data_IF_720971684794
#
_entry.id   IF_720971684794
#
_cell.length_a   1.000
_cell.length_b   1.000
_cell.length_c   1.000
_cell.angle_alpha   90.00
_cell.angle_beta   90.00
_cell.angle_gamma   90.00
#
_symmetry.space_group_name_H-M   'P 1'
#
loop_
_entity.id
_entity.type
_entity.pdbx_description
1 polymer ?
#
# COMPACT_ATOMS: atom_id res chain seq x y z
N UNK A 1 1.31 -31.37 -17.62
CA UNK A 1 1.08 -30.64 -16.19
C UNK A 1 2.50 -30.42 -15.89
N UNK A 2 3.54 -29.59 -16.05
CA UNK A 2 4.83 -28.90 -15.40
C UNK A 2 4.93 -27.32 -15.42
N UNK A 3 4.39 -26.94 -16.71
CA UNK A 3 4.91 -25.74 -16.39
C UNK A 3 4.25 -25.08 -15.44
N UNK A 4 3.48 -24.57 -14.33
CA UNK A 4 2.33 -24.01 -13.86
C UNK A 4 3.14 -24.23 -12.62
N UNK A 5 3.95 -25.38 -12.28
CA UNK A 5 4.53 -25.92 -10.72
C UNK A 5 5.73 -25.20 -10.39
N UNK A 6 6.29 -25.21 -11.53
CA UNK A 6 8.18 -24.74 -11.39
C UNK A 6 7.62 -23.25 -11.98
N UNK A 7 7.04 -22.89 -12.09
CA UNK A 7 7.01 -21.21 -11.89
C UNK A 7 6.49 -20.71 -10.34
N UNK A 8 5.98 -22.08 -9.66
CA UNK A 8 5.56 -21.01 -8.40
C UNK A 8 7.12 -21.65 -7.32
N UNK A 9 7.48 -22.57 -7.37
CA UNK A 9 8.83 -22.95 -6.59
C UNK A 9 9.76 -21.72 -6.89
N UNK A 10 9.83 -21.87 -8.12
CA UNK A 10 11.10 -20.75 -8.77
C UNK A 10 10.82 -19.25 -8.45
N UNK A 11 9.82 -19.30 -8.76
CA UNK A 11 8.97 -17.47 -7.85
C UNK A 11 9.50 -17.43 -6.27
N UNK A 12 9.37 -18.13 -5.38
CA UNK A 12 9.56 -17.93 -3.93
C UNK A 12 11.29 -18.78 -3.36
N UNK A 13 11.87 -19.28 -4.54
CA UNK A 13 12.94 -19.29 -4.37
C UNK A 13 13.95 -18.15 -4.66
N UNK A 14 13.14 -17.30 -6.17
CA UNK A 14 14.14 -16.25 -6.37
C UNK A 14 13.94 -15.00 -5.23
N UNK A 15 12.59 -15.04 -4.99
CA UNK A 15 12.49 -14.00 -3.63
C UNK A 15 13.15 -14.29 -1.87
N UNK A 16 13.01 -15.62 -1.91
CA UNK A 16 14.02 -15.98 -0.52
C UNK A 16 15.01 -16.08 -1.10
N UNK A 17 15.78 -16.17 -1.84
CA UNK A 17 17.70 -15.97 -1.83
C UNK A 17 17.81 -15.03 -1.94
N UNK A 18 17.21 -13.94 -2.11
CA UNK A 18 17.56 -12.72 -2.52
C UNK A 18 16.30 -11.44 -2.24
N UNK A 19 16.97 -10.35 -0.95
CA UNK A 19 15.66 -9.65 -0.26
C UNK A 19 15.97 -8.37 -1.55
N UNK A 20 16.69 -8.51 -2.26
CA UNK A 20 16.53 -7.43 -3.23
C UNK A 20 15.05 -7.56 -4.86
N UNK A 21 14.87 -8.89 -4.76
CA UNK A 21 13.59 -9.25 -5.10
C UNK A 21 12.23 -8.97 -4.86
N UNK A 22 12.11 -8.74 -3.41
CA UNK A 22 10.86 -8.53 -2.48
C UNK A 22 10.31 -7.80 -3.40
N UNK A 23 8.74 -7.69 -3.57
CA UNK A 23 7.78 -6.82 -3.88
C UNK A 23 8.22 -5.04 -3.53
N UNK A 24 8.97 -4.85 -4.29
CA UNK A 24 9.20 -3.25 -4.46
C UNK A 24 7.89 -2.58 -5.28
N UNK A 25 7.93 -0.80 -4.81
CA UNK A 25 7.33 0.15 -5.60
C UNK A 25 7.69 0.38 -6.97
N UNK A 26 6.97 -0.15 -8.12
CA UNK A 26 8.04 -0.02 -9.20
C UNK A 26 8.90 1.32 -9.46
N UNK A 27 8.25 2.31 -9.14
CA UNK A 27 8.53 3.88 -9.02
C UNK A 27 9.12 4.85 -7.95
N UNK A 28 9.56 4.67 -6.88
CA UNK A 28 9.47 5.41 -5.82
C UNK A 28 10.03 6.78 -5.74
N UNK A 29 11.29 6.89 -6.78
CA UNK A 29 11.33 8.01 -7.23
C UNK A 29 10.44 8.77 -7.65
N UNK A 30 9.64 8.53 -8.70
CA UNK A 30 8.40 9.03 -8.99
C UNK A 30 7.21 9.56 -7.74
N UNK A 31 7.05 8.83 -7.15
CA UNK A 31 5.96 8.96 -5.73
C UNK A 31 6.99 9.79 -4.93
N UNK A 32 8.40 10.29 -4.63
CA UNK A 32 8.51 11.29 -4.01
C UNK A 32 8.39 12.63 -4.49
N UNK A 33 8.60 12.11 -5.84
CA UNK A 33 8.68 13.99 -6.77
C UNK A 33 6.61 14.01 -6.49
N UNK A 34 5.75 13.21 -6.90
CA UNK A 34 4.13 13.43 -6.69
C UNK A 34 3.68 13.87 -5.22
N UNK A 35 4.92 13.28 -4.21
CA UNK A 35 4.48 13.76 -2.76
C UNK A 35 5.13 15.53 -3.00
N UNK A 36 6.10 15.72 -3.83
CA UNK A 36 6.69 17.08 -3.66
C UNK A 36 6.03 17.89 -4.27
N UNK A 37 5.51 17.66 -5.59
CA UNK A 37 4.24 18.41 -6.49
C UNK A 37 3.39 18.49 -5.88
N UNK A 38 2.78 17.66 -5.21
CA UNK A 38 1.38 17.94 -4.44
C UNK A 38 1.30 18.52 -3.15
N UNK A 39 2.47 18.77 -2.85
CA UNK A 39 2.53 19.58 -1.26
C UNK A 39 2.70 20.87 -2.11
N UNK A 40 3.20 21.32 -2.83
CA UNK A 40 3.55 22.44 -3.84
C UNK A 40 2.05 23.17 -4.11
N UNK A 41 1.42 22.32 -5.13
CA UNK A 41 0.10 22.54 -5.51
C UNK A 41 -1.04 22.76 -3.92
N UNK A 42 -0.76 22.29 -2.69
CA UNK A 42 -1.28 22.38 -1.87
C UNK A 42 -0.74 23.69 -0.96
N UNK A 43 0.32 23.99 -1.01
CA UNK A 43 0.25 25.34 -0.67
C UNK A 43 -0.25 26.42 -1.85
N UNK A 44 -0.26 26.41 -2.95
CA UNK A 44 -0.76 27.93 -3.34
C UNK A 44 -2.23 27.75 -2.64
N UNK A 45 -2.75 27.46 -1.65
CA UNK A 45 -3.89 27.47 -0.71
C UNK A 45 -5.49 27.97 -1.86
N UNK A 46 -5.72 27.43 -3.06
CA UNK A 46 -7.06 27.66 -3.58
C UNK A 46 -7.29 26.24 -4.10
N UNK A 47 -8.53 26.02 -4.39
CA UNK A 47 -9.59 25.11 -4.85
C UNK A 47 -8.64 23.65 -5.40
N UNK A 48 -8.01 24.11 -6.60
CA UNK A 48 -7.80 23.49 -7.95
C UNK A 48 -6.57 22.77 -7.36
N UNK A 49 -5.86 23.38 -6.37
CA UNK A 49 -4.44 22.89 -5.49
C UNK A 49 -4.86 21.64 -4.86
N UNK A 50 -5.69 22.20 -3.58
CA UNK A 50 -6.23 21.12 -2.82
C UNK A 50 -6.61 19.75 -3.57
N UNK A 51 -7.58 20.33 -4.87
CA UNK A 51 -8.07 18.74 -5.61
C UNK A 51 -7.20 17.92 -5.79
N UNK A 52 -5.96 18.85 -6.97
CA UNK A 52 -5.26 18.38 -7.16
C UNK A 52 -4.27 17.55 -6.31
N UNK A 53 -3.61 17.84 -5.38
CA UNK A 53 -3.22 17.09 -4.73
C UNK A 53 -3.57 16.04 -4.02
N UNK A 54 -5.11 16.40 -3.30
CA UNK A 54 -6.10 14.97 -2.63
C UNK A 54 -5.85 13.72 -3.90
N UNK A 55 -6.03 14.30 -4.85
CA UNK A 55 -6.38 13.20 -6.21
C UNK A 55 -4.40 12.20 -6.19
N UNK A 56 -3.54 13.22 -5.74
CA UNK A 56 -1.89 12.92 -5.71
C UNK A 56 -1.75 11.73 -4.64
N UNK A 57 -2.11 12.38 -3.50
CA UNK A 57 -2.69 11.36 -2.04
C UNK A 57 -3.00 10.13 -1.81
N UNK A 58 -4.16 10.03 -2.79
CA UNK A 58 -5.12 9.07 -2.52
C UNK A 58 -4.29 8.02 -3.84
N UNK A 59 -4.27 7.87 -4.91
CA UNK A 59 -3.05 6.97 -6.13
C UNK A 59 -1.84 6.86 -5.42
N UNK A 60 -1.28 7.71 -4.45
CA UNK A 60 -0.03 7.14 -3.49
C UNK A 60 -0.63 5.86 -2.71
N UNK A 61 -1.20 6.28 -1.65
CA UNK A 61 -2.37 5.45 -1.12
C UNK A 61 -2.64 3.94 -1.86
N UNK A 62 -3.28 3.89 -3.46
CA UNK A 62 -3.48 2.98 -3.35
C UNK A 62 -2.15 1.96 -3.95
N UNK A 63 -1.14 2.34 -3.96
CA UNK A 63 0.05 1.97 -4.68
C UNK A 63 0.53 1.21 -3.19
N UNK A 64 0.87 1.91 -2.25
CA UNK A 64 1.30 1.49 -1.38
C UNK A 64 0.40 0.63 -0.52
N UNK A 65 -0.86 0.25 -0.61
CA UNK A 65 -1.58 -0.28 0.30
C UNK A 65 -1.32 -2.06 -1.01
N UNK A 66 -1.28 -1.55 -2.35
CA UNK A 66 -1.23 -2.44 -3.16
C UNK A 66 0.43 -3.19 -2.55
N UNK A 67 1.67 -2.69 -2.53
CA UNK A 67 2.73 -2.72 -2.23
C UNK A 67 2.70 -3.99 -0.79
N UNK A 68 2.02 -3.68 0.01
CA UNK A 68 1.63 -4.02 1.78
C UNK A 68 0.96 -5.86 1.09
N UNK A 69 0.30 -5.39 0.48
CA UNK A 69 -0.70 -7.09 -0.44
C UNK A 69 0.15 -7.54 -0.85
N UNK A 70 1.40 -7.08 -1.64
CA UNK A 70 2.63 -8.13 -2.37
C UNK A 70 3.16 -8.78 -1.17
N UNK A 71 3.61 -7.99 -0.64
CA UNK A 71 4.96 -8.11 0.73
C UNK A 71 3.81 -9.28 1.60
N UNK A 72 2.24 -9.08 1.89
CA UNK A 72 1.97 -10.57 2.96
C UNK A 72 1.88 -11.69 1.92
N UNK A 73 1.43 -11.20 0.31
CA UNK A 73 1.29 -12.45 0.14
C UNK A 73 2.69 -13.19 -0.02
N UNK A 74 4.12 -13.04 -0.28
CA UNK A 74 4.82 -13.42 -0.48
C UNK A 74 5.17 -14.09 0.83
N UNK A 75 5.17 -13.50 1.88
CA UNK A 75 5.09 -13.92 3.29
C UNK A 75 4.25 -15.26 3.39
N UNK A 76 3.17 -15.24 3.34
CA UNK A 76 2.07 -16.28 3.29
C UNK A 76 2.53 -17.70 2.77
N UNK A 77 2.93 -17.33 1.04
CA UNK A 77 3.44 -18.10 0.40
C UNK A 77 4.60 -18.78 0.50
N UNK A 78 5.53 -18.04 1.38
CA UNK A 78 7.05 -19.05 1.25
C UNK A 78 6.83 -19.73 3.09
N UNK A 79 5.94 -18.89 4.01
CA UNK A 79 5.72 -19.92 5.17
C UNK A 79 5.43 -21.43 4.88
N UNK A 80 4.01 -20.77 3.60
CA UNK A 80 3.26 -22.66 3.77
C UNK A 80 4.10 -23.54 2.68
N UNK A 81 5.32 -23.26 2.07
CA UNK A 81 5.93 -23.93 0.76
C UNK A 81 6.40 -25.15 1.99
N UNK A 82 5.90 -26.03 1.16
CA UNK A 82 5.94 -26.63 -0.79
C UNK A 82 4.39 -26.49 -0.96
N UNK A 83 4.04 -26.57 -0.32
CA UNK A 83 2.11 -25.82 -0.29
C UNK A 83 1.90 -25.09 -1.21
N UNK A 84 1.50 -24.94 -2.17
CA UNK A 84 1.13 -24.08 -3.49
C UNK A 84 -0.21 -23.50 -3.03
N UNK A 85 -0.26 -21.59 -3.15
CA UNK A 85 -1.19 -21.02 -2.87
C UNK A 85 -1.33 -19.61 -3.68
N UNK A 86 -2.61 -19.90 -4.78
CA UNK A 86 -2.86 -18.69 -5.58
C UNK A 86 -3.24 -17.31 -4.52
N UNK A 87 -2.85 -16.52 -4.46
CA UNK A 87 -2.83 -15.52 -3.80
C UNK A 87 -3.01 -14.01 -4.80
N UNK A 88 -3.25 -13.93 -5.93
CA UNK A 88 -3.11 -13.05 -6.99
C UNK A 88 -4.20 -11.98 -6.81
N UNK A 89 -3.57 -10.58 -6.65
CA UNK A 89 -4.04 -9.40 -6.28
C UNK A 89 -4.80 -9.14 -7.56
N UNK A 90 -6.05 -8.56 -7.72
CA UNK A 90 -7.27 -8.62 -9.20
C UNK A 90 -6.62 -7.27 -9.44
N UNK A 91 -6.33 -7.00 -10.79
CA UNK A 91 -5.59 -5.72 -11.40
C UNK A 91 -6.24 -4.40 -11.38
N UNK A 92 -7.96 -4.72 -11.33
CA UNK A 92 -8.76 -3.77 -11.13
C UNK A 92 -9.04 -3.59 -9.69
N UNK A 93 -8.43 -3.58 -8.64
CA UNK A 93 -9.14 -3.07 -7.54
C UNK A 93 -9.77 -1.46 -7.14
N UNK A 94 -10.97 -1.42 -6.81
CA UNK A 94 -11.47 -0.23 -6.15
C UNK A 94 -10.74 -0.44 -4.65
N UNK A 95 -10.61 1.51 -4.27
CA UNK A 95 -9.56 1.57 -2.91
C UNK A 95 -10.31 0.91 -1.74
N UNK A 96 -11.87 0.94 -1.60
CA UNK A 96 -12.82 0.26 -0.82
C UNK A 96 -12.60 -1.48 -0.71
N UNK A 97 -11.77 -1.88 -2.06
CA UNK A 97 -11.37 -3.40 -2.20
C UNK A 97 -10.38 -3.53 -1.96
N UNK A 98 -9.14 -2.87 -1.81
CA UNK A 98 -7.74 -3.32 -1.47
C UNK A 98 -7.94 -3.33 0.08
N UNK A 99 -8.39 -2.08 0.68
CA UNK A 99 -8.71 -2.07 2.34
C UNK A 99 -9.25 -3.82 2.56
N UNK A 100 -10.56 -3.97 1.95
CA UNK A 100 -10.96 -5.14 2.35
C UNK A 100 -10.02 -6.64 2.08
N UNK A 101 -9.22 -6.97 0.94
CA UNK A 101 -8.07 -7.95 0.87
C UNK A 101 -7.45 -7.40 2.21
N UNK A 102 -6.61 -6.55 2.49
CA UNK A 102 -6.12 -6.17 3.58
C UNK A 102 -6.39 -7.13 4.93
N UNK A 103 -7.51 -6.79 5.41
CA UNK A 103 -8.62 -8.00 6.08
C UNK A 103 -8.42 -9.31 6.00
N UNK A 104 -7.51 -9.63 4.99
CA UNK A 104 -7.62 -11.21 5.03
C UNK A 104 -5.71 -11.47 5.07
N UNK A 105 -5.36 -10.79 4.80
CA UNK A 105 -3.74 -10.95 5.18
C UNK A 105 -2.98 -10.92 6.30
N UNK A 106 -1.96 -11.20 6.16
CA UNK A 106 -1.14 -11.23 7.49
C UNK A 106 -1.66 -10.49 9.03
N UNK A 107 -1.35 -10.47 9.94
CA UNK A 107 -0.97 -9.40 10.76
C UNK A 107 0.48 -8.76 11.09
N UNK A 108 0.17 -7.70 10.73
CA UNK A 108 1.59 -6.82 11.26
C UNK A 108 1.70 -6.05 11.74
N UNK A 109 2.22 -4.97 12.49
CA UNK A 109 2.63 -3.68 13.36
C UNK A 109 1.70 -2.40 12.63
N UNK A 110 0.64 -2.20 13.59
CA UNK A 110 -0.24 -0.81 13.05
C UNK A 110 -1.51 -1.14 11.80
N UNK A 111 -1.23 -2.75 11.82
CA UNK A 111 -2.34 -2.49 10.70
C UNK A 111 -3.84 -2.31 10.73
N UNK A 112 -4.56 -2.46 12.12
CA UNK A 112 -5.72 -1.82 12.22
C UNK A 112 -5.82 -0.69 12.08
N UNK A 113 -4.71 0.50 13.01
CA UNK A 113 -4.65 1.73 12.90
C UNK A 113 -4.47 2.30 11.07
N UNK A 114 -3.44 1.58 10.40
CA UNK A 114 -3.33 2.07 9.14
C UNK A 114 -4.79 1.28 8.38
N UNK A 115 -5.30 0.80 8.43
CA UNK A 115 -6.54 0.48 7.85
C UNK A 115 -7.85 1.36 8.08
N UNK A 116 -7.98 1.49 9.34
CA UNK A 116 -9.00 2.25 10.00
C UNK A 116 -8.68 4.23 9.41
N UNK A 117 -7.22 4.71 9.40
CA UNK A 117 -6.97 5.30 8.58
C UNK A 117 -7.20 5.56 7.27
N UNK A 118 -6.62 4.60 6.70
CA UNK A 118 -7.73 4.43 5.29
C UNK A 118 -9.07 5.08 4.97
N UNK A 119 -9.65 4.17 6.00
CA UNK A 119 -11.14 4.18 5.90
C UNK A 119 -11.61 5.75 5.86
N UNK A 120 -10.89 6.14 7.24
CA UNK A 120 -11.71 7.64 7.38
C UNK A 120 -10.88 8.31 6.38
N UNK A 121 -9.85 8.39 5.97
CA UNK A 121 -9.23 8.90 4.33
C UNK A 121 -10.15 9.15 3.42
N UNK A 122 -10.35 7.28 2.80
CA UNK A 122 -11.58 7.34 1.67
C UNK A 122 -12.62 7.94 1.98
N UNK A 123 -13.39 8.25 3.08
CA UNK A 123 -14.59 8.83 3.47
C UNK A 123 -14.44 10.59 3.12
N UNK A 124 -13.59 11.17 3.90
CA UNK A 124 -13.39 12.31 3.80
C UNK A 124 -13.18 12.93 2.13
N UNK A 125 -12.17 11.95 1.18
CA UNK A 125 -11.67 12.30 -0.01
C UNK A 125 -13.02 11.92 -1.06
N UNK A 126 -13.84 11.46 -0.69
CA UNK A 126 -15.01 10.89 -1.28
C UNK A 126 -15.80 12.30 -0.85
N UNK A 127 -16.30 12.58 0.03
CA UNK A 127 -17.26 13.77 0.28
C UNK A 127 -16.31 15.07 -0.54
N UNK A 128 -14.83 15.23 -0.48
CA UNK A 128 -14.19 15.91 -0.81
C UNK A 128 -14.26 16.56 -2.56
N UNK A 129 -14.10 14.79 -2.87
CA UNK A 129 -14.25 15.31 -4.48
C UNK A 129 -15.81 15.63 -5.20
N UNK A 130 -16.12 14.58 -4.44
CA UNK A 130 -17.78 14.02 -5.63
C UNK A 130 -18.71 15.57 -4.71
N UNK A 131 -18.72 16.17 -3.36
CA UNK A 131 -19.66 16.67 -2.99
C UNK A 131 -19.07 18.40 -3.01
N UNK A 132 -17.85 19.01 -3.85
CA UNK A 132 -17.54 20.39 -3.74
C UNK A 132 -18.59 21.47 -3.90
N UNK A 133 -19.37 21.08 -4.91
CA UNK A 133 -20.98 21.90 -4.61
C UNK A 133 -21.46 22.37 -3.33
N UNK A 134 -21.45 20.97 -2.47
CA UNK A 134 -22.16 21.34 -1.06
C UNK A 134 -21.53 22.28 -0.28
N UNK A 135 -20.25 22.67 0.01
CA UNK A 135 -19.40 23.31 0.92
C UNK A 135 -20.13 24.56 0.98
N UNK A 136 -20.08 25.14 2.14
CA UNK A 136 -20.63 26.54 2.22
C UNK A 136 -20.09 27.57 2.08
N UNK A 137 -18.70 27.27 1.86
CA UNK A 137 -17.81 28.55 1.76
C UNK A 137 -16.31 27.83 1.76
N UNK A 138 -15.20 28.40 0.93
CA UNK A 138 -13.55 28.01 0.48
C UNK A 138 -13.40 27.88 1.87
N UNK A 139 -13.31 28.68 2.75
CA UNK A 139 -13.15 28.06 4.35
C UNK A 139 -13.37 26.31 4.48
N UNK A 140 -14.37 25.98 4.47
CA UNK A 140 -14.93 24.47 4.66
C UNK A 140 -14.00 23.64 4.21
N UNK A 141 -13.97 24.16 2.62
CA UNK A 141 -13.19 23.25 1.63
C UNK A 141 -11.64 23.03 2.25
N UNK A 142 -10.97 24.64 2.47
CA UNK A 142 -9.57 23.90 3.03
C UNK A 142 -9.61 23.53 4.44
N UNK A 143 -10.22 23.42 5.18
CA UNK A 143 -10.52 22.83 6.51
C UNK A 143 -10.30 20.89 6.22
N UNK A 144 -11.17 20.94 5.01
CA UNK A 144 -11.64 18.74 4.65
C UNK A 144 -10.30 19.03 4.17
N UNK A 145 -9.49 19.58 3.03
CA UNK A 145 -8.34 19.77 2.50
C UNK A 145 -7.04 19.41 3.48
N UNK A 146 -7.06 20.06 4.87
CA UNK A 146 -6.15 19.85 5.69
C UNK A 146 -6.41 18.61 6.12
N UNK A 147 -7.51 18.01 6.36
CA UNK A 147 -7.68 16.91 7.42
C UNK A 147 -6.90 15.96 6.35
N UNK A 148 -7.69 15.75 5.04
CA UNK A 148 -6.84 14.98 3.81
C UNK A 148 -5.35 14.69 4.15
N UNK A 149 -4.76 15.84 4.17
CA UNK A 149 -3.67 16.01 4.04
C UNK A 149 -2.55 15.59 5.22
N UNK A 150 -3.09 15.90 6.42
CA UNK A 150 -2.59 15.37 7.80
C UNK A 150 -3.26 13.57 7.89
N UNK A 151 -4.36 13.04 7.21
CA UNK A 151 -4.56 11.62 7.03
C UNK A 151 -3.21 10.74 6.16
N UNK A 152 -3.11 11.24 5.15
CA UNK A 152 -2.20 11.05 4.33
C UNK A 152 -1.10 10.91 5.03
N UNK A 153 -0.09 12.06 5.64
CA UNK A 153 0.84 12.04 6.36
C UNK A 153 0.74 10.90 7.53
N UNK A 154 -0.11 10.72 7.91
CA UNK A 154 -0.13 9.53 9.20
C UNK A 154 -0.30 8.27 8.76
N UNK A 155 -0.94 7.77 7.19
CA UNK A 155 -1.07 6.49 6.56
C UNK A 155 0.68 6.72 5.98
N UNK A 156 1.19 7.26 5.84
CA UNK A 156 2.79 7.34 5.31
C UNK A 156 3.81 6.72 6.04
N UNK A 157 3.15 7.50 7.52
CA UNK A 157 4.38 6.47 8.56
C UNK A 157 4.01 5.53 8.86
N UNK A 158 2.46 4.66 9.29
CA UNK A 158 1.77 3.51 9.64
C UNK A 158 1.88 2.72 8.78
N UNK A 159 2.42 3.03 7.19
CA UNK A 159 2.78 2.20 6.02
C UNK A 159 4.35 1.49 6.09
N UNK A 160 5.34 2.56 6.64
CA UNK A 160 6.94 2.05 6.55
C UNK A 160 6.61 1.19 7.93
N UNK A 161 5.97 1.63 9.19
CA UNK A 161 5.92 0.97 10.67
C UNK A 161 5.50 -0.48 9.73
N UNK A 162 4.12 -0.97 9.46
CA UNK A 162 4.09 -1.55 9.01
C UNK A 162 4.35 -2.54 7.70
N UNK A 163 5.49 -2.17 6.56
CA UNK A 163 6.61 -2.68 5.46
C UNK A 163 7.39 -3.24 6.50
N UNK A 164 7.81 -2.93 7.43
CA UNK A 164 9.20 -2.84 8.58
C UNK A 164 9.09 -4.32 9.06
N UNK A 165 7.72 -4.25 9.78
CA UNK A 165 7.17 -5.35 10.30
C UNK A 165 7.39 -6.69 9.33
N UNK A 166 7.00 -6.39 8.07
CA UNK A 166 6.57 -7.01 6.89
C UNK A 166 8.14 -8.26 6.38
N UNK A 167 8.97 -6.94 6.16
CA UNK A 167 10.08 -7.38 6.46
C UNK A 167 10.92 -7.94 7.11
N UNK A 168 10.70 -8.04 8.46
CA UNK A 168 11.31 -8.49 9.51
C UNK A 168 10.51 -10.02 9.58
N UNK A 169 9.51 -10.19 9.23
CA UNK A 169 9.06 -11.51 9.07
C UNK A 169 9.73 -12.44 8.14
N UNK A 170 9.59 -12.10 6.88
CA UNK A 170 10.34 -12.03 5.31
C UNK A 170 11.96 -13.33 6.26
N UNK A 171 12.76 -11.90 6.20
CA UNK A 171 14.23 -12.21 6.77
C UNK A 171 14.03 -13.39 8.40
N UNK A 172 13.02 -13.10 9.41
CA UNK A 172 13.23 -14.12 10.29
C UNK A 172 12.88 -15.56 9.25
N UNK A 173 11.89 -15.68 8.51
CA UNK A 173 11.64 -17.06 7.45
C UNK A 173 13.05 -17.19 6.34
N UNK A 174 13.39 -16.64 6.00
CA UNK A 174 14.84 -17.03 5.01
C UNK A 174 15.89 -17.56 6.18
N UNK A 175 16.32 -17.26 7.27
CA UNK A 175 17.07 -17.81 8.13
C UNK A 175 16.52 -19.11 8.81
N UNK A 176 15.10 -19.38 9.19
CA UNK A 176 14.17 -20.73 9.86
C UNK A 176 14.27 -21.73 8.50
N UNK A 177 14.60 -21.49 7.40
CA UNK A 177 14.69 -22.28 6.44
C UNK A 177 16.43 -22.46 5.49
N UNK A 178 15.85 -23.54 5.41
CA UNK A 178 17.71 -23.90 4.45
C UNK A 178 17.32 -24.11 2.78
N UNK A 179 17.28 -22.90 2.19
CA UNK A 179 16.90 -22.19 1.02
C UNK A 179 17.69 -23.24 -0.40
N UNK A 180 19.44 -23.29 0.56
CA UNK A 180 19.94 -23.71 -0.34
C UNK A 180 20.34 -25.29 -0.87
N UNK A 181 19.67 -25.97 0.50
CA UNK A 181 19.29 -27.37 0.52
C UNK A 181 18.29 -27.51 -0.53
N UNK A 182 17.78 -26.73 -0.91
CA UNK A 182 16.60 -27.31 -1.90
C UNK A 182 16.82 -26.80 -3.65
N UNK A 183 18.05 -26.66 -3.51
CA UNK A 183 18.19 -26.17 -5.10
C UNK A 183 18.43 -27.27 -5.35
#
# INVERSE_FOLDING_TARGET
MKDINDHYDKYIFDKMSDENEWPEIENTKLIGEFIKIANKQFSNNNIEGYLSSTLIFHQIIEELLINLLKLSNLYIQAEIWPTKLNLKIKEKLMFGEIIREHDRSIKFDKKTELIDECRKFNEIRIKFVHNLLKFKNETEVKTKAKSIQEKFRLIIDLYFEGREHIEYLLFDLQKRIDWDLMK
#
